data_IF_659593577042
#
_entry.id   IF_659593577042
#
_cell.length_a   1.000
_cell.length_b   1.000
_cell.length_c   1.000
_cell.angle_alpha   90.00
_cell.angle_beta   90.00
_cell.angle_gamma   90.00
#
_symmetry.space_group_name_H-M   'P 1'
#
loop_
_entity.id
_entity.type
_entity.pdbx_description
1 polymer ?
#
# COMPACT_ATOMS: atom_id res chain seq x y z
N UNK A 1 -0.06 -14.44 8.88
CA UNK A 1 0.84 -14.15 8.51
C UNK A 1 1.22 -12.59 8.77
N UNK A 2 2.52 -12.18 9.16
CA UNK A 2 2.65 -10.76 9.49
C UNK A 2 2.98 -9.97 7.66
N UNK A 3 2.53 -8.86 7.84
CA UNK A 3 2.99 -7.97 6.87
C UNK A 3 5.02 -7.79 6.27
N UNK A 4 5.18 -7.73 5.25
CA UNK A 4 6.08 -7.46 5.05
C UNK A 4 6.37 -5.94 4.25
N UNK A 5 7.47 -4.79 5.32
CA UNK A 5 6.95 -3.85 4.77
C UNK A 5 8.36 -3.05 4.02
N UNK A 6 8.93 -3.50 3.47
CA UNK A 6 10.24 -3.39 2.86
C UNK A 6 9.69 -2.69 1.17
N UNK A 7 10.09 -1.15 1.25
CA UNK A 7 9.52 -0.37 -0.31
C UNK A 7 11.02 -0.20 -0.67
N UNK A 8 10.50 0.17 -2.16
CA UNK A 8 11.83 0.56 -3.14
C UNK A 8 11.26 2.22 -3.20
N UNK A 9 12.59 2.80 -3.83
CA UNK A 9 12.26 4.35 -4.57
C UNK A 9 12.41 4.32 -5.67
N UNK A 10 11.26 4.53 -6.32
CA UNK A 10 10.94 4.49 -7.59
C UNK A 10 10.81 6.00 -8.04
N UNK A 11 11.29 6.24 -9.31
CA UNK A 11 10.97 7.49 -10.29
C UNK A 11 9.72 7.64 -10.70
N UNK A 12 9.13 8.80 -10.34
CA UNK A 12 7.94 8.77 -10.93
C UNK A 12 8.35 9.53 -12.73
N UNK A 13 7.86 9.25 -13.05
CA UNK A 13 7.70 9.50 -14.89
C UNK A 13 7.08 10.80 -15.10
N UNK A 14 7.37 11.75 -15.95
CA UNK A 14 7.26 13.33 -15.87
C UNK A 14 6.17 13.21 -16.40
N UNK A 15 5.31 12.41 -16.86
CA UNK A 15 4.06 12.06 -17.57
C UNK A 15 2.82 11.73 -16.08
N UNK A 16 2.80 11.18 -15.53
CA UNK A 16 2.67 10.51 -14.09
C UNK A 16 2.78 12.03 -12.98
N UNK A 17 3.34 12.66 -12.84
CA UNK A 17 3.14 14.15 -12.52
C UNK A 17 2.32 14.90 -12.77
N UNK A 18 0.92 14.51 -11.84
CA UNK A 18 -0.39 15.49 -11.56
C UNK A 18 0.05 17.03 -11.34
N UNK A 19 -0.29 17.69 -11.97
CA UNK A 19 -0.02 19.23 -11.88
C UNK A 19 -0.07 20.53 -10.82
N UNK A 20 -1.10 19.94 -9.72
CA UNK A 20 -1.39 20.02 -8.91
C UNK A 20 -1.36 20.07 -7.47
N UNK A 21 -0.24 18.60 -7.39
CA UNK A 21 0.58 17.57 -6.73
C UNK A 21 1.57 17.68 -6.62
N UNK A 22 2.14 18.11 -7.90
CA UNK A 22 3.63 18.56 -8.08
C UNK A 22 4.46 19.47 -7.88
N UNK A 23 4.38 19.44 -5.71
CA UNK A 23 5.07 20.21 -4.65
C UNK A 23 6.60 19.46 -4.21
N UNK A 24 7.41 18.91 -5.45
CA UNK A 24 8.78 19.52 -4.52
C UNK A 24 9.82 18.94 -6.26
N UNK A 25 10.24 20.00 -7.25
CA UNK A 25 10.98 19.97 -7.95
C UNK A 25 12.02 20.93 -8.08
N UNK A 26 12.61 21.03 -6.89
CA UNK A 26 13.38 22.38 -6.62
C UNK A 26 14.97 22.15 -6.81
N UNK A 27 15.05 20.63 -7.15
CA UNK A 27 16.25 19.95 -6.32
C UNK A 27 17.19 19.49 -7.77
N UNK A 28 16.23 19.37 -8.81
CA UNK A 28 16.81 19.13 -10.07
C UNK A 28 16.79 17.48 -10.16
N UNK A 29 16.22 16.66 -9.49
CA UNK A 29 16.22 15.21 -9.78
C UNK A 29 15.22 15.05 -9.76
N UNK A 30 14.54 13.89 -10.51
CA UNK A 30 13.07 13.03 -10.77
C UNK A 30 12.61 13.07 -10.00
N UNK A 31 11.33 13.48 -9.25
CA UNK A 31 10.53 13.09 -8.62
C UNK A 31 10.20 11.54 -8.03
N UNK A 32 10.17 11.37 -6.87
CA UNK A 32 10.48 9.91 -6.67
C UNK A 32 8.98 9.54 -5.77
N UNK A 33 8.50 8.09 -5.63
CA UNK A 33 7.83 7.53 -4.91
C UNK A 33 8.71 6.30 -3.87
N UNK A 34 7.44 6.21 -2.39
CA UNK A 34 8.19 4.83 -2.10
C UNK A 34 7.12 3.90 -2.52
N UNK A 35 7.55 2.34 -2.79
CA UNK A 35 6.66 1.72 -3.25
C UNK A 35 6.93 0.55 -2.41
N UNK A 36 5.86 -0.24 -1.93
CA UNK A 36 5.91 -1.74 -0.77
C UNK A 36 6.08 -2.47 -2.02
N UNK A 37 7.36 -3.44 -1.75
CA UNK A 37 7.40 -4.44 -2.10
C UNK A 37 6.89 -5.94 -2.24
N UNK A 38 5.90 -6.09 -0.89
CA UNK A 38 5.03 -7.02 -0.27
C UNK A 38 3.60 -6.43 -0.92
N UNK A 39 2.81 -6.85 -1.69
CA UNK A 39 1.33 -6.33 -2.70
C UNK A 39 0.27 -6.35 -1.71
N UNK A 40 0.31 -7.55 -0.73
CA UNK A 40 -0.30 -7.57 0.61
C UNK A 40 -0.68 -6.52 1.37
N UNK A 41 1.23 -5.70 2.03
CA UNK A 41 1.26 -4.52 2.46
C UNK A 41 0.98 -3.12 2.02
N UNK A 42 0.67 -3.25 0.48
CA UNK A 42 0.20 -2.05 -0.39
C UNK A 42 -1.23 -2.32 0.03
N UNK A 43 -1.92 -3.37 -0.64
CA UNK A 43 -3.30 -3.86 -0.39
C UNK A 43 -3.63 -3.63 1.20
N UNK A 44 -3.30 -3.99 2.58
CA UNK A 44 -3.60 -3.50 3.70
C UNK A 44 -3.71 -2.48 3.82
N UNK A 45 -2.76 -1.37 3.10
CA UNK A 45 -2.73 0.18 3.19
C UNK A 45 -3.77 0.56 2.58
N UNK A 46 -4.30 0.17 1.25
CA UNK A 46 -5.77 0.65 0.34
C UNK A 46 -6.95 0.10 0.77
N UNK A 47 -6.73 -0.26 2.02
CA UNK A 47 -7.99 -1.32 2.71
C UNK A 47 -8.06 -0.18 4.09
N UNK A 48 -7.12 0.21 4.67
CA UNK A 48 -7.10 1.37 5.53
C UNK A 48 -7.78 2.62 5.57
N UNK A 49 -8.10 3.44 6.65
CA UNK A 49 -9.27 4.78 6.03
C UNK A 49 -8.63 6.03 5.01
N UNK A 50 -9.68 6.47 4.93
CA UNK A 50 -9.02 7.74 3.57
C UNK A 50 -7.74 8.37 4.55
N UNK A 51 -8.22 8.97 5.91
CA UNK A 51 -7.06 9.48 6.49
C UNK A 51 -6.21 9.07 6.26
N UNK A 52 -5.64 7.86 6.42
CA UNK A 52 -4.40 7.12 6.97
C UNK A 52 -3.91 6.89 5.07
N UNK A 53 -4.90 6.36 4.08
CA UNK A 53 -4.20 6.29 3.13
C UNK A 53 -3.72 8.16 2.18
N UNK A 54 -4.33 8.86 2.54
CA UNK A 54 -3.75 10.18 2.80
C UNK A 54 -2.47 10.64 3.04
N UNK A 55 -2.33 10.59 4.29
CA UNK A 55 -0.63 10.68 4.97
C UNK A 55 -0.28 10.06 4.64
N UNK A 56 -0.26 8.74 3.94
CA UNK A 56 0.82 7.83 3.29
C UNK A 56 1.09 8.60 1.50
N UNK A 57 -0.14 8.98 0.78
CA UNK A 57 0.07 9.69 -0.61
C UNK A 57 1.22 10.84 -0.37
N UNK A 58 0.22 11.89 0.71
CA UNK A 58 1.22 13.07 0.61
C UNK A 58 2.14 12.93 1.36
N UNK A 59 3.03 11.68 2.13
CA UNK A 59 3.89 11.81 1.95
C UNK A 59 5.01 11.16 1.23
N UNK A 60 5.09 10.69 -0.08
CA UNK A 60 5.20 9.92 -1.14
C UNK A 60 5.15 8.57 -1.43
N UNK A 61 4.17 7.70 -0.55
CA UNK A 61 4.01 6.33 -0.78
C UNK A 61 2.96 6.13 -2.00
N UNK A 62 3.40 5.32 -2.73
CA UNK A 62 2.11 4.90 -3.91
C UNK A 62 1.55 3.40 -3.12
N UNK A 63 0.19 4.04 -3.44
CA UNK A 63 -0.95 2.35 -2.94
C UNK A 63 -0.77 1.64 -3.99
N UNK A 64 -0.50 1.72 -5.13
CA UNK A 64 -0.23 0.36 -6.46
C UNK A 64 0.55 -0.54 -6.05
N UNK A 65 0.10 -1.65 -6.27
CA UNK A 65 1.05 -2.83 -6.03
C UNK A 65 1.85 -3.09 -6.93
N UNK A 66 3.16 -3.05 -7.25
CA UNK A 66 4.01 -3.65 -8.37
C UNK A 66 4.80 -4.31 -7.68
N UNK A 67 4.66 -5.55 -7.61
CA UNK A 67 5.79 -6.33 -6.42
C UNK A 67 5.79 -8.22 -6.84
N UNK A 68 7.30 -8.41 -6.87
CA UNK A 68 7.69 -9.65 -6.36
C UNK A 68 8.10 -10.26 -5.26
N UNK A 69 7.03 -10.82 -4.44
CA UNK A 69 6.92 -11.19 -3.06
C UNK A 69 8.09 -11.48 -2.16
N UNK A 70 9.24 -10.46 -2.49
CA UNK A 70 10.70 -10.70 -2.16
C UNK A 70 11.07 -9.55 -0.87
N UNK A 71 10.79 -10.11 0.28
CA UNK A 71 11.20 -9.25 1.56
C UNK A 71 13.07 -9.50 1.59
N UNK A 72 13.67 -8.21 1.69
CA UNK A 72 15.14 -8.90 2.25
C UNK A 72 15.85 -7.47 3.13
N UNK A 73 15.00 -6.98 3.93
CA UNK A 73 15.34 -5.97 4.93
C UNK A 73 16.50 -5.20 4.72
N UNK A 74 16.47 -5.25 3.16
CA UNK A 74 17.46 -4.22 2.75
C UNK A 74 17.27 -3.21 2.26
N UNK A 75 17.43 -1.76 2.36
CA UNK A 75 17.09 -0.77 0.92
C UNK A 75 18.38 -0.50 0.61
N UNK A 76 18.29 -0.14 -0.85
CA UNK A 76 19.62 0.47 -1.05
C UNK A 76 20.35 1.62 -1.18
N UNK A 77 21.62 1.44 -0.79
CA UNK A 77 22.47 2.77 -0.61
C UNK A 77 22.25 3.93 -1.08
N UNK A 78 21.99 3.83 -2.46
CA UNK A 78 21.36 5.12 -3.23
C UNK A 78 20.05 5.60 -2.84
N UNK A 79 18.98 5.11 -2.61
CA UNK A 79 17.96 5.40 -2.17
C UNK A 79 17.68 6.19 -0.79
N UNK A 80 18.91 6.01 0.16
CA UNK A 80 18.56 6.24 1.50
C UNK A 80 18.61 7.73 1.64
N UNK A 81 18.45 8.84 0.49
CA UNK A 81 18.59 10.28 0.69
C UNK A 81 17.37 10.53 0.60
N UNK A 82 16.68 10.01 -0.15
CA UNK A 82 15.11 10.06 -0.94
C UNK A 82 14.12 9.33 0.15
N UNK A 83 14.51 8.20 0.89
CA UNK A 83 14.03 7.22 1.81
C UNK A 83 13.67 8.21 2.85
N UNK A 84 14.77 8.66 3.61
CA UNK A 84 14.73 9.31 4.58
C UNK A 84 13.94 10.18 4.73
N UNK A 85 13.83 11.22 3.39
CA UNK A 85 12.96 12.58 3.23
C UNK A 85 11.41 12.02 3.21
N UNK A 86 11.06 10.54 2.65
CA UNK A 86 9.62 10.56 2.27
C UNK A 86 9.29 10.02 3.93
N UNK A 87 10.33 9.90 4.11
CA UNK A 87 10.02 8.97 5.98
C UNK A 87 10.09 10.53 6.64
N UNK A 88 10.27 11.11 6.47
CA UNK A 88 10.67 12.33 7.93
C UNK A 88 9.13 13.11 7.09
N UNK A 89 8.63 13.43 5.84
CA UNK A 89 7.33 13.85 5.56
C UNK A 89 6.43 12.98 6.19
N UNK A 90 6.52 11.24 6.03
CA UNK A 90 5.32 10.62 6.82
C UNK A 90 5.18 11.08 8.25
N UNK A 91 6.33 10.64 9.51
CA UNK A 91 6.47 11.45 10.39
C UNK A 91 5.53 12.67 10.66
N UNK A 92 5.63 13.81 9.76
CA UNK A 92 5.17 14.78 9.87
C UNK A 92 3.84 14.95 9.85
N UNK A 93 3.63 14.43 8.66
CA UNK A 93 2.08 14.11 8.54
C UNK A 93 1.17 12.88 9.56
N UNK A 94 1.59 11.95 9.85
CA UNK A 94 1.13 11.93 11.53
C UNK A 94 1.05 12.66 12.05
N UNK A 95 2.15 13.15 12.50
CA UNK A 95 1.74 13.67 14.04
C UNK A 95 1.10 15.26 13.83
N UNK A 96 0.74 15.77 12.09
CA UNK A 96 -0.34 16.80 12.21
C UNK A 96 -1.63 16.52 11.58
N UNK A 97 -2.00 15.62 11.22
CA UNK A 97 -3.00 14.78 10.93
C UNK A 97 -4.20 13.99 12.36
N UNK A 98 -2.81 13.49 12.79
CA UNK A 98 -3.29 12.23 13.74
C UNK A 98 -3.93 10.98 12.99
N UNK A 99 -3.52 9.80 13.83
CA UNK A 99 -3.93 8.44 13.37
C UNK A 99 -5.00 7.98 14.68
N UNK A 100 -5.22 8.58 15.45
CA UNK A 100 -6.21 7.92 16.58
C UNK A 100 -7.84 7.46 16.20
N UNK A 101 -8.00 6.47 16.66
CA UNK A 101 -9.12 6.20 16.05
C UNK A 101 -9.38 5.84 14.66
N UNK A 102 -8.60 5.87 13.69
CA UNK A 102 -8.41 5.36 12.41
C UNK A 102 -8.43 3.91 12.52
N UNK A 103 -9.32 3.73 11.63
CA UNK A 103 -9.28 2.38 10.85
C UNK A 103 -7.92 1.71 9.85
N UNK A 104 -6.95 1.40 10.23
CA UNK A 104 -5.72 0.98 9.54
C UNK A 104 -5.99 -0.39 8.76
N UNK A 105 -7.26 -1.12 8.71
CA UNK A 105 -7.37 -2.58 8.24
C UNK A 105 -6.27 -3.31 8.89
N UNK A 106 -5.79 -4.41 7.83
CA UNK A 106 -4.76 -5.35 8.00
C UNK A 106 -3.34 -4.60 8.50
N UNK A 107 -2.97 -3.15 8.13
CA UNK A 107 -1.76 -2.47 8.23
C UNK A 107 -1.28 -2.48 9.36
N UNK A 108 0.01 -2.90 9.99
CA UNK A 108 0.35 -2.62 11.62
C UNK A 108 1.57 -1.51 11.22
N UNK A 109 1.04 -0.58 11.66
CA UNK A 109 2.20 0.51 12.22
C UNK A 109 3.10 0.51 12.82
N UNK A 110 2.87 -0.78 14.47
CA UNK A 110 4.03 -0.99 15.16
C UNK A 110 5.20 -1.95 14.87
N UNK A 111 4.59 -2.80 13.83
CA UNK A 111 5.45 -3.67 12.76
C UNK A 111 6.33 -2.97 11.79
N UNK A 112 5.77 -1.89 11.26
CA UNK A 112 6.27 -0.87 10.34
C UNK A 112 6.46 -0.24 10.77
N UNK A 113 6.74 0.40 11.80
CA UNK A 113 8.05 1.54 12.54
C UNK A 113 9.27 0.80 12.82
N UNK A 114 8.93 -0.77 13.87
CA UNK A 114 10.01 -1.97 14.07
C UNK A 114 10.91 -2.41 12.75
N UNK A 115 10.23 -2.31 11.22
CA UNK A 115 10.78 -2.62 10.07
C UNK A 115 11.93 -1.33 9.50
N UNK A 116 11.11 0.11 9.77
CA UNK A 116 11.81 0.79 9.56
C UNK A 116 13.19 1.26 10.21
N UNK A 117 13.30 1.14 11.70
CA UNK A 117 14.43 0.94 12.64
C UNK A 117 15.77 -0.57 12.39
N UNK A 118 14.99 -0.99 11.77
CA UNK A 118 16.48 -2.43 11.49
C UNK A 118 16.38 -2.56 10.58
N UNK A 119 15.81 -1.78 9.13
CA UNK A 119 16.17 -2.33 7.75
C UNK A 119 17.61 -1.96 7.42
N UNK A 120 18.38 -1.64 6.86
CA UNK A 120 19.89 -1.74 6.59
C UNK A 120 19.83 -1.38 5.31
N UNK A 121 21.15 -0.39 4.64
CA UNK A 121 21.72 -0.31 3.24
C UNK A 121 21.96 -1.22 3.19
N UNK A 122 21.81 -1.99 1.81
CA UNK A 122 22.22 -3.41 1.97
C UNK A 122 22.47 -3.47 -0.33
N UNK A 123 22.64 -5.05 -0.11
CA UNK A 123 22.83 -4.85 -1.79
C UNK A 123 21.03 -6.04 -2.09
N UNK A 124 20.29 -5.20 -2.81
CA UNK A 124 19.40 -5.41 -3.22
C UNK A 124 18.87 -6.26 -4.91
N UNK A 125 18.69 -7.47 -4.50
CA UNK A 125 18.67 -8.02 -6.41
C UNK A 125 17.65 -7.43 -6.97
N UNK A 126 17.47 -6.50 -7.82
CA UNK A 126 16.87 -5.69 -9.03
C UNK A 126 15.61 -7.13 -9.43
N UNK A 127 14.81 -6.33 -8.44
CA UNK A 127 13.30 -5.80 -9.54
C UNK A 127 13.84 -5.55 -10.66
N UNK A 128 13.61 -5.84 -12.34
CA UNK A 128 14.27 -5.10 -13.34
C UNK A 128 13.21 -3.92 -13.32
N UNK A 129 13.66 -2.88 -14.15
CA UNK A 129 12.76 -1.92 -14.31
C UNK A 129 11.51 -1.78 -15.31
N UNK A 130 10.38 -2.35 -14.72
CA UNK A 130 9.21 -2.04 -15.70
C UNK A 130 9.42 -1.24 -16.71
N UNK A 131 9.43 -2.13 -17.68
CA UNK A 131 9.75 -0.92 -19.11
C UNK A 131 8.02 -0.50 -19.03
N UNK A 132 7.67 0.74 -19.42
CA UNK A 132 6.49 1.58 -19.61
C UNK A 132 6.26 0.54 -21.28
N UNK A 133 5.37 -0.17 -20.44
CA UNK A 133 4.37 -0.70 -21.77
C UNK A 133 4.44 -0.15 -23.44
N UNK A 134 4.98 -0.17 -24.03
CA UNK A 134 4.78 0.75 -25.08
C UNK A 134 3.01 0.53 -25.68
N UNK A 135 2.48 1.25 -26.07
CA UNK A 135 1.10 1.69 -26.11
C UNK A 135 0.99 0.78 -27.53
N UNK A 136 0.42 -0.34 -26.80
CA UNK A 136 0.00 -1.06 -28.55
C UNK A 136 -0.83 -0.45 -29.12
N UNK A 137 -0.22 -0.06 -30.56
CA UNK A 137 -0.70 0.19 -31.90
C UNK A 137 -2.37 -0.14 -32.07
N UNK A 138 -3.53 0.52 -31.92
CA UNK A 138 -4.65 0.48 -32.38
C UNK A 138 -5.15 -0.68 -33.97
N UNK A 139 -5.25 -1.55 -33.74
CA UNK A 139 -5.99 -2.26 -34.15
C UNK A 139 -7.27 -3.27 -33.75
N UNK A 140 -8.27 -3.04 -35.03
CA UNK A 140 -9.39 -3.07 -34.19
C UNK A 140 -9.92 -4.79 -34.30
N UNK A 141 -10.82 -4.26 -33.56
CA UNK A 141 -11.45 -5.22 -32.37
C UNK A 141 -12.15 -7.02 -32.83
N UNK A 142 -11.36 -8.23 -31.94
CA UNK A 142 -12.41 -9.11 -32.30
C UNK A 142 -12.95 -9.67 -30.58
N UNK A 143 -14.19 -9.30 -30.29
CA UNK A 143 -14.68 -9.71 -29.37
C UNK A 143 -14.65 -11.07 -28.86
N UNK A 144 -14.56 -11.57 -28.37
CA UNK A 144 -14.47 -12.97 -27.98
C UNK A 144 -15.26 -12.86 -26.40
N UNK A 145 -16.42 -13.36 -26.59
CA UNK A 145 -17.31 -13.33 -25.11
C UNK A 145 -16.68 -14.81 -24.96
N UNK A 146 -16.17 -14.55 -23.64
CA UNK A 146 -15.83 -16.05 -22.77
C UNK A 146 -16.88 -16.63 -21.38
N UNK A 147 -18.46 -16.62 -22.04
CA UNK A 147 -19.09 -16.98 -21.03
C UNK A 147 -18.35 -17.72 -19.87
N UNK A 148 -18.07 -17.50 -18.93
CA UNK A 148 -17.21 -18.71 -17.51
C UNK A 148 -19.20 -18.66 -16.36
N UNK A 149 -19.70 -19.71 -16.22
CA UNK A 149 -20.92 -19.99 -15.38
C UNK A 149 -20.63 -20.25 -14.34
N UNK A 150 -21.30 -19.97 -13.46
CA UNK A 150 -21.55 -20.50 -11.63
C UNK A 150 -19.94 -20.53 -10.35
N UNK A 151 -20.76 -19.64 -9.90
CA UNK A 151 -20.77 -19.89 -8.59
C UNK A 151 -20.98 -19.29 -7.21
N UNK A 152 -22.12 -18.45 -7.36
CA UNK A 152 -22.78 -17.84 -6.29
C UNK A 152 -23.33 -19.00 -5.24
N UNK A 153 -22.84 -19.02 -4.11
CA UNK A 153 -23.06 -19.16 -2.93
C UNK A 153 -21.95 -19.44 -1.89
N UNK A 154 -22.20 -18.59 -1.21
CA UNK A 154 -21.18 -18.41 0.28
C UNK A 154 -21.51 -17.02 1.23
N UNK A 155 -22.23 -16.76 1.16
CA UNK A 155 -22.72 -15.47 1.84
C UNK A 155 -23.77 -15.81 2.91
N UNK A 156 -24.76 -16.92 2.73
CA UNK A 156 -25.80 -16.94 3.45
C UNK A 156 -25.10 -17.39 4.87
N UNK A 157 -24.17 -18.41 5.23
CA UNK A 157 -23.89 -18.73 6.36
C UNK A 157 -23.81 -17.83 7.34
N UNK A 158 -22.70 -16.95 6.96
CA UNK A 158 -21.76 -16.35 7.82
C UNK A 158 -23.08 -15.32 8.48
N UNK A 159 -24.21 -14.69 7.92
CA UNK A 159 -24.96 -14.11 8.60
C UNK A 159 -26.12 -15.07 9.41
N UNK A 160 -26.03 -16.22 9.43
CA UNK A 160 -26.60 -16.79 10.40
C UNK A 160 -25.69 -17.26 11.85
N UNK A 161 -24.27 -17.48 11.98
CA UNK A 161 -23.56 -17.40 13.27
C UNK A 161 -23.49 -16.24 13.66
N UNK A 162 -23.75 -14.84 12.30
CA UNK A 162 -23.39 -13.70 13.36
C UNK A 162 -24.66 -13.37 14.08
N UNK A 163 -26.12 -13.80 13.84
CA UNK A 163 -27.16 -13.17 14.56
C UNK A 163 -27.21 -14.39 15.85
N UNK A 164 -26.56 -15.75 15.68
CA UNK A 164 -26.80 -16.46 16.81
C UNK A 164 -25.85 -15.95 17.76
N UNK A 165 -24.82 -15.40 17.62
CA UNK A 165 -23.29 -14.89 18.57
C UNK A 165 -24.44 -13.48 19.17
N UNK A 166 -24.92 -12.80 18.40
CA UNK A 166 -25.57 -11.73 18.82
C UNK A 166 -26.64 -11.89 20.00
N UNK A 167 -27.53 -13.20 19.70
CA UNK A 167 -28.80 -13.55 20.58
C UNK A 167 -28.04 -13.75 21.78
N UNK A 168 -27.19 -14.98 21.86
CA UNK A 168 -26.15 -15.35 23.19
C UNK A 168 -25.76 -14.43 23.89
N UNK A 169 -25.06 -13.40 23.37
CA UNK A 169 -24.49 -11.90 24.10
C UNK A 169 -25.98 -10.70 25.19
N UNK A 170 -26.40 -11.20 23.79
CA UNK A 170 -28.01 -10.30 24.88
C UNK A 170 -28.12 -10.80 25.71
N UNK A 171 -28.51 -12.40 25.63
CA UNK A 171 -29.19 -13.26 26.98
C UNK A 171 -28.07 -13.11 27.81
N UNK A 172 -26.87 -12.94 27.73
CA UNK A 172 -25.62 -13.02 28.99
C UNK A 172 -25.16 -11.56 29.73
N UNK A 173 -25.84 -10.35 28.95
CA UNK A 173 -25.41 -9.62 29.13
C UNK A 173 -26.69 -8.31 30.20
N UNK A 174 -27.68 -9.17 30.16
CA UNK A 174 -28.93 -8.91 31.10
C UNK A 174 -29.30 -9.97 32.25
N UNK A 175 -28.34 -10.14 33.18
CA UNK A 175 -28.18 -10.92 34.20
C UNK A 175 -26.54 -10.18 35.10
N UNK A 176 -26.76 -8.65 35.07
CA UNK A 176 -26.50 -7.65 35.80
C UNK A 176 -27.19 -6.79 36.36
#
# INVERSE_FOLDING_TARGET
MSLAYDFDIVAIAPDEVDPEHGHTAVTGRPPVRAQFRNIRTADALRGASPKIRRIFQESGFSLDSVGDDRSCDYYRPEDAEDRNLILRRLFANIRNMGVQGEYSGEFDFHHFLAHIRTAKPGNVMQAAPVRPLRPPSSGPAHISRRTVPGRIGFALGLAVILFVLLKLLAAHGAAL
#
